data_IF_696807849965
#
_entry.id   IF_696807849965
#
_cell.length_a   1.000
_cell.length_b   1.000
_cell.length_c   1.000
_cell.angle_alpha   90.00
_cell.angle_beta   90.00
_cell.angle_gamma   90.00
#
_symmetry.space_group_name_H-M   'P 1'
#
loop_
_entity.id
_entity.type
_entity.pdbx_description
1 polymer ?
#
# COMPACT_ATOMS: atom_id res chain seq x y z
N UNK A 1 13.65 -11.92 -31.08
CA UNK A 1 13.06 -10.08 -31.14
C UNK A 1 11.75 -10.06 -32.22
N UNK A 2 11.98 -10.55 -32.96
CA UNK A 2 10.54 -10.51 -34.32
C UNK A 2 9.64 -11.31 -33.37
N UNK A 3 9.91 -12.67 -32.80
CA UNK A 3 8.73 -13.78 -32.66
C UNK A 3 8.11 -13.36 -31.10
N UNK A 4 9.02 -12.57 -30.04
CA UNK A 4 8.33 -11.86 -29.24
C UNK A 4 7.20 -10.31 -29.59
N UNK A 5 7.86 -9.74 -30.56
CA UNK A 5 6.95 -8.75 -31.31
C UNK A 5 5.35 -9.27 -31.50
N UNK A 6 5.38 -10.30 -32.31
CA UNK A 6 4.53 -10.88 -32.87
C UNK A 6 3.51 -11.47 -31.66
N UNK A 7 4.25 -11.72 -30.33
CA UNK A 7 2.77 -12.14 -29.48
C UNK A 7 1.63 -10.61 -28.72
N UNK A 8 2.43 -9.58 -29.13
CA UNK A 8 1.64 -8.46 -28.82
C UNK A 8 0.53 -7.76 -29.95
N UNK A 9 0.32 -8.91 -31.17
CA UNK A 9 -0.61 -8.70 -32.21
C UNK A 9 -1.97 -9.95 -31.91
N UNK A 10 -1.56 -11.27 -30.41
CA UNK A 10 -2.33 -11.93 -30.54
C UNK A 10 -3.63 -11.08 -29.43
N UNK A 11 -4.85 -11.90 -29.79
CA UNK A 11 -6.18 -11.59 -29.61
C UNK A 11 -6.65 -12.82 -28.80
N UNK A 12 -7.19 -12.99 -27.48
CA UNK A 12 -7.47 -13.95 -27.01
C UNK A 12 -9.07 -13.80 -26.70
N UNK A 13 -9.77 -14.65 -26.92
CA UNK A 13 -10.97 -13.97 -26.65
C UNK A 13 -11.38 -13.93 -24.97
N UNK A 14 -12.24 -12.77 -25.28
CA UNK A 14 -12.13 -12.01 -23.81
C UNK A 14 -13.04 -13.02 -22.69
N UNK A 15 -12.43 -12.84 -21.67
CA UNK A 15 -13.00 -13.88 -20.51
C UNK A 15 -11.93 -15.53 -20.25
N UNK A 16 -11.55 -15.46 -21.56
CA UNK A 16 -10.83 -16.62 -21.36
C UNK A 16 -9.30 -16.70 -20.65
N UNK A 17 -8.28 -17.80 -20.11
CA UNK A 17 -7.26 -17.73 -19.58
C UNK A 17 -6.00 -17.33 -21.17
N UNK A 18 -6.39 -18.35 -22.00
CA UNK A 18 -5.41 -18.31 -23.11
C UNK A 18 -6.19 -18.73 -24.33
N UNK A 19 -4.88 -19.27 -25.38
CA UNK A 19 -5.90 -19.89 -26.24
C UNK A 19 -4.75 -21.01 -26.80
N UNK A 20 -5.06 -22.03 -27.32
CA UNK A 20 -3.99 -23.30 -27.53
C UNK A 20 -2.82 -22.98 -28.32
N UNK A 21 -3.22 -21.85 -29.20
CA UNK A 21 -1.87 -21.39 -29.93
C UNK A 21 -1.47 -20.48 -29.15
N UNK A 22 -1.62 -19.40 -28.46
CA UNK A 22 -0.56 -18.71 -28.17
C UNK A 22 0.19 -19.61 -26.74
N UNK A 23 -0.42 -20.77 -26.22
CA UNK A 23 0.20 -21.38 -25.20
C UNK A 23 0.98 -22.42 -25.86
N UNK A 24 0.81 -22.53 -27.05
CA UNK A 24 2.25 -23.71 -27.63
C UNK A 24 3.33 -22.63 -28.34
N UNK A 25 2.66 -21.23 -28.93
CA UNK A 25 3.98 -20.21 -28.90
C UNK A 25 4.94 -19.97 -27.85
N UNK A 26 4.25 -19.81 -26.55
CA UNK A 26 4.75 -19.60 -25.56
C UNK A 26 5.75 -20.70 -24.74
N UNK A 27 5.28 -21.45 -25.09
CA UNK A 27 5.87 -22.62 -25.02
C UNK A 27 7.26 -23.10 -25.68
N UNK A 28 7.25 -23.14 -27.02
CA UNK A 28 8.43 -23.18 -28.08
C UNK A 28 9.06 -22.02 -28.29
N UNK A 29 8.75 -20.74 -27.45
CA UNK A 29 9.24 -19.37 -27.35
C UNK A 29 9.99 -19.70 -25.63
N UNK A 30 9.88 -20.07 -25.27
CA UNK A 30 10.42 -20.62 -23.87
C UNK A 30 11.68 -21.41 -23.99
N UNK A 31 11.59 -23.06 -24.72
CA UNK A 31 12.22 -23.40 -24.99
C UNK A 31 13.67 -23.08 -25.92
N UNK A 32 13.23 -21.82 -26.64
CA UNK A 32 14.43 -21.42 -27.45
C UNK A 32 15.31 -20.23 -26.39
N UNK A 33 14.51 -19.68 -25.95
CA UNK A 33 15.13 -18.71 -24.79
C UNK A 33 15.70 -19.52 -23.54
N UNK A 34 15.50 -20.81 -23.40
CA UNK A 34 15.85 -21.63 -22.01
C UNK A 34 15.69 -20.85 -20.83
N UNK A 35 14.36 -20.09 -20.84
CA UNK A 35 14.26 -18.65 -19.79
C UNK A 35 12.12 -18.78 -20.05
N UNK A 36 11.98 -18.37 -18.55
CA UNK A 36 10.93 -18.29 -18.74
C UNK A 36 10.12 -17.19 -19.55
N UNK A 37 9.07 -17.69 -20.49
CA UNK A 37 8.51 -16.27 -21.15
C UNK A 37 7.08 -16.07 -20.94
N UNK A 38 6.34 -14.90 -20.27
CA UNK A 38 5.26 -14.53 -19.70
C UNK A 38 4.16 -13.24 -20.82
N UNK A 39 3.28 -13.20 -20.69
CA UNK A 39 2.31 -12.49 -21.11
C UNK A 39 1.43 -11.58 -20.12
N UNK A 40 1.29 -10.78 -20.06
CA UNK A 40 0.15 -9.74 -19.34
C UNK A 40 -0.85 -9.35 -20.43
N UNK A 41 -2.11 -10.13 -19.87
CA UNK A 41 -3.38 -10.11 -20.88
C UNK A 41 -4.69 -9.49 -19.95
N UNK A 42 -5.11 -8.51 -20.49
CA UNK A 42 -6.25 -7.75 -19.97
C UNK A 42 -7.35 -8.65 -20.47
N UNK A 43 -8.68 -7.82 -19.72
CA UNK A 43 -10.16 -8.66 -20.10
C UNK A 43 -10.71 -8.53 -20.90
N UNK A 44 -10.26 -7.23 -22.06
CA UNK A 44 -10.36 -7.77 -23.48
C UNK A 44 -9.41 -8.60 -24.30
N UNK A 45 -8.90 -9.40 -23.75
CA UNK A 45 -8.21 -10.04 -24.46
C UNK A 45 -6.90 -9.85 -24.65
N UNK A 46 -6.28 -8.64 -24.46
CA UNK A 46 -5.35 -8.18 -25.19
C UNK A 46 -4.10 -8.37 -24.52
N UNK A 47 -3.02 -8.79 -25.41
CA UNK A 47 -1.70 -8.94 -24.72
C UNK A 47 -1.09 -7.41 -24.41
N UNK A 48 -0.83 -6.85 -23.01
CA UNK A 48 -0.48 -5.69 -22.78
C UNK A 48 1.00 -5.62 -22.50
N UNK A 49 1.40 -6.42 -21.74
CA UNK A 49 3.29 -6.62 -21.65
C UNK A 49 3.91 -8.37 -22.18
N UNK A 50 4.46 -8.16 -22.52
CA UNK A 50 5.60 -9.43 -22.56
C UNK A 50 7.20 -9.82 -22.01
N UNK A 51 7.09 -10.59 -21.07
CA UNK A 51 8.38 -10.43 -20.38
C UNK A 51 9.14 -11.73 -20.51
N UNK A 52 10.32 -11.57 -20.31
CA UNK A 52 11.51 -13.29 -20.55
C UNK A 52 12.20 -12.92 -19.23
N UNK A 53 11.08 -13.33 -17.97
CA UNK A 53 11.23 -13.19 -16.79
C UNK A 53 10.41 -14.45 -15.80
N UNK A 54 10.79 -14.76 -14.57
CA UNK A 54 9.62 -15.18 -14.12
C UNK A 54 8.79 -14.07 -13.65
N UNK A 55 7.86 -14.37 -12.80
CA UNK A 55 6.45 -13.91 -12.33
C UNK A 55 6.83 -12.26 -11.71
N UNK A 56 8.63 -12.44 -10.63
CA UNK A 56 8.34 -10.69 -9.96
C UNK A 56 9.58 -10.58 -10.86
N UNK A 57 9.90 -10.79 -12.10
CA UNK A 57 10.50 -9.99 -13.08
C UNK A 57 9.55 -9.36 -14.02
N UNK A 58 8.22 -9.68 -14.33
CA UNK A 58 7.41 -9.49 -14.84
C UNK A 58 6.69 -7.80 -14.83
N UNK A 59 7.17 -6.78 -15.85
CA UNK A 59 7.02 -5.61 -15.79
C UNK A 59 5.50 -5.41 -15.64
N UNK A 60 4.84 -5.09 -15.14
CA UNK A 60 3.48 -4.56 -14.75
C UNK A 60 3.21 -3.51 -14.70
N UNK A 61 2.30 -2.24 -15.90
CA UNK A 61 1.43 -1.63 -16.03
C UNK A 61 1.47 -0.63 -14.81
N UNK A 62 1.05 0.79 -14.74
CA UNK A 62 0.78 1.74 -13.61
C UNK A 62 -0.67 1.17 -12.93
N UNK A 63 -1.02 0.46 -12.61
CA UNK A 63 -2.18 -0.52 -11.74
C UNK A 63 -3.11 0.10 -11.02
N UNK A 64 -3.78 0.89 -11.43
CA UNK A 64 -4.36 1.60 -10.84
C UNK A 64 -5.21 0.51 -9.77
N UNK A 65 -5.10 0.33 -8.58
CA UNK A 65 -5.50 -0.99 -7.70
C UNK A 65 -6.34 -0.26 -7.08
N UNK A 66 -7.72 -0.27 -7.06
CA UNK A 66 -8.52 0.22 -6.27
C UNK A 66 -8.87 -1.08 -5.09
N UNK A 67 -9.11 -0.04 -4.14
CA UNK A 67 -9.38 -1.12 -2.00
C UNK A 67 -10.42 -2.54 -2.72
N UNK A 68 -11.08 -2.37 -3.50
CA UNK A 68 -12.04 -3.52 -3.54
C UNK A 68 -12.49 -4.09 -4.81
N UNK A 69 -11.23 -4.25 -6.02
CA UNK A 69 -11.13 -4.57 -7.15
C UNK A 69 -10.07 -5.30 -7.71
N UNK A 70 -10.01 -6.00 -8.19
CA UNK A 70 -8.65 -6.76 -8.94
C UNK A 70 -8.37 -5.92 -10.03
N UNK A 71 -6.95 -5.94 -10.71
CA UNK A 71 -6.29 -5.60 -11.35
C UNK A 71 -6.80 -5.20 -12.20
N UNK A 72 -7.54 -6.24 -13.08
CA UNK A 72 -8.29 -6.48 -14.41
C UNK A 72 -7.28 -6.70 -15.49
N UNK A 73 -6.40 -7.50 -14.71
CA UNK A 73 -4.79 -8.41 -15.74
C UNK A 73 -5.00 -9.57 -14.88
N UNK A 74 -4.62 -10.35 -16.24
CA UNK A 74 -4.23 -12.28 -15.91
C UNK A 74 -2.87 -12.54 -16.54
N UNK A 75 -1.90 -12.64 -15.79
CA UNK A 75 -0.72 -13.00 -16.08
C UNK A 75 -0.55 -14.77 -16.59
N UNK A 76 -0.36 -14.76 -17.82
CA UNK A 76 0.03 -16.46 -18.18
C UNK A 76 1.50 -16.41 -18.88
N UNK A 77 2.19 -17.07 -18.25
CA UNK A 77 3.61 -17.83 -18.08
C UNK A 77 4.15 -19.00 -18.31
N UNK A 78 5.08 -19.15 -18.80
CA UNK A 78 5.63 -21.00 -18.78
C UNK A 78 6.99 -21.00 -18.18
N UNK A 79 6.87 -22.24 -17.36
CA UNK A 79 7.57 -23.07 -16.94
C UNK A 79 8.50 -24.24 -17.87
N UNK A 80 9.85 -23.62 -17.99
CA UNK A 80 10.77 -24.31 -18.67
C UNK A 80 11.15 -25.76 -18.27
N UNK A 81 10.61 -25.42 -16.61
CA UNK A 81 11.25 -26.96 -16.01
C UNK A 81 10.23 -27.86 -15.39
N UNK A 82 9.17 -27.70 -16.02
CA UNK A 82 7.29 -27.87 -15.79
C UNK A 82 7.10 -27.27 -14.11
N UNK A 83 6.74 -28.57 -13.34
CA UNK A 83 5.65 -28.24 -12.37
C UNK A 83 4.77 -27.37 -12.37
N UNK A 84 3.77 -27.15 -11.23
CA UNK A 84 2.99 -26.19 -10.82
C UNK A 84 3.68 -24.65 -10.75
N UNK A 85 2.52 -24.12 -10.04
CA UNK A 85 2.92 -22.71 -9.88
C UNK A 85 3.70 -22.20 -8.41
N UNK A 86 4.41 -21.88 -8.70
CA UNK A 86 5.68 -21.25 -7.61
C UNK A 86 5.29 -20.73 -6.94
N UNK A 87 5.92 -20.56 -5.67
CA UNK A 87 5.23 -19.13 -4.56
C UNK A 87 5.63 -18.21 -5.04
N UNK A 88 6.31 -17.82 -5.80
CA UNK A 88 6.64 -16.58 -6.61
C UNK A 88 5.24 -15.92 -7.20
N UNK A 89 4.81 -16.81 -7.90
CA UNK A 89 3.75 -16.89 -8.99
C UNK A 89 2.51 -16.28 -8.17
N UNK A 90 2.39 -17.08 -6.90
CA UNK A 90 1.31 -16.83 -5.95
C UNK A 90 1.26 -15.65 -5.14
N UNK A 91 2.71 -15.19 -4.63
CA UNK A 91 2.45 -13.82 -4.32
C UNK A 91 2.60 -12.69 -5.32
N UNK A 92 3.00 -13.33 -6.66
CA UNK A 92 3.01 -12.06 -7.85
C UNK A 92 1.70 -12.02 -8.01
N UNK A 93 0.40 -13.17 -7.75
CA UNK A 93 -1.01 -12.88 -8.00
C UNK A 93 -1.22 -12.15 -6.86
N UNK A 94 -0.82 -12.51 -5.75
CA UNK A 94 -1.80 -11.77 -4.14
C UNK A 94 -1.19 -10.28 -4.39
N UNK A 95 0.05 -9.96 -4.80
CA UNK A 95 0.58 -8.46 -4.54
C UNK A 95 0.02 -7.64 -5.77
N UNK A 96 -0.16 -8.33 -6.84
CA UNK A 96 -0.57 -7.73 -7.84
C UNK A 96 -2.53 -7.11 -7.98
N UNK A 97 -2.74 -8.39 -7.44
CA UNK A 97 -4.35 -8.13 -6.99
C UNK A 97 -5.70 -8.70 -8.58
N UNK A 98 -3.72 -9.83 -9.03
CA UNK A 98 -4.78 -9.82 -10.49
C UNK A 98 -5.42 -10.71 -10.77
N UNK A 99 -6.35 -10.58 -11.97
CA UNK A 99 -7.54 -11.43 -11.82
C UNK A 99 -6.99 -13.45 -11.58
N UNK A 100 -6.35 -13.74 -12.38
CA UNK A 100 -5.64 -14.69 -12.28
C UNK A 100 -4.10 -15.07 -12.97
N UNK A 101 -3.35 -15.88 -11.85
CA UNK A 101 -1.84 -16.63 -12.69
C UNK A 101 -1.87 -17.69 -13.78
N UNK A 102 -1.57 -17.79 -14.79
CA UNK A 102 -1.57 -19.22 -14.85
C UNK A 102 0.04 -19.58 -15.47
N UNK A 103 0.32 -20.52 -14.96
CA UNK A 103 1.61 -21.32 -15.97
C UNK A 103 1.39 -22.24 -16.36
N UNK A 104 2.05 -22.62 -17.79
CA UNK A 104 2.18 -23.31 -18.91
C UNK A 104 3.61 -24.45 -18.69
N UNK A 105 3.30 -25.70 -18.65
CA UNK A 105 4.48 -26.09 -18.28
C UNK A 105 5.06 -26.79 -19.93
N UNK A 106 6.17 -26.56 -19.96
CA UNK A 106 7.35 -26.57 -20.91
C UNK A 106 7.45 -27.82 -20.96
N UNK A 107 7.34 -28.87 -22.26
CA UNK A 107 7.71 -30.69 -22.09
C UNK A 107 8.72 -30.64 -23.27
N UNK A 108 9.64 -31.71 -23.22
CA UNK A 108 10.45 -31.99 -23.85
C UNK A 108 9.94 -31.14 -25.59
N UNK A 109 11.15 -30.79 -26.33
CA UNK A 109 10.86 -29.79 -27.42
C UNK A 109 10.12 -29.21 -27.55
N UNK A 110 10.03 -28.14 -26.57
CA UNK A 110 8.72 -27.01 -26.17
C UNK A 110 7.44 -27.27 -26.97
N UNK A 111 6.80 -28.48 -26.22
CA UNK A 111 5.62 -28.58 -26.28
C UNK A 111 5.10 -28.33 -25.08
N UNK A 112 3.83 -27.11 -25.23
CA UNK A 112 2.65 -27.37 -24.18
C UNK A 112 2.06 -28.61 -23.44
N UNK A 113 2.55 -28.67 -21.99
CA UNK A 113 1.80 -29.61 -20.86
C UNK A 113 0.84 -29.17 -20.60
N UNK A 114 0.72 -29.33 -19.36
CA UNK A 114 -0.46 -28.76 -18.31
C UNK A 114 -0.08 -27.46 -17.87
N UNK A 115 -1.68 -26.78 -17.78
CA UNK A 115 -1.49 -25.34 -17.59
C UNK A 115 -2.47 -25.55 -15.88
N UNK A 116 -1.60 -24.86 -15.18
CA UNK A 116 -1.65 -24.47 -13.85
C UNK A 116 -2.21 -23.18 -13.32
N UNK A 117 -3.77 -22.96 -13.26
CA UNK A 117 -4.44 -21.34 -12.91
C UNK A 117 -4.61 -21.48 -11.36
N UNK A 118 -4.24 -19.78 -10.94
CA UNK A 118 -4.81 -20.00 -9.49
C UNK A 118 -5.37 -18.40 -9.95
N UNK A 119 -6.05 -17.85 -8.76
CA UNK A 119 -6.88 -16.95 -8.64
C UNK A 119 -7.14 -16.67 -7.18
N UNK A 120 -7.40 -15.62 -6.66
CA UNK A 120 -7.78 -15.31 -5.06
C UNK A 120 -8.78 -15.54 -4.55
N UNK A 121 -8.81 -15.51 -3.64
CA UNK A 121 -9.89 -15.73 -2.43
C UNK A 121 -10.62 -14.24 -1.89
N UNK A 122 -11.72 -14.40 -1.67
CA UNK A 122 -12.48 -13.57 -0.96
C UNK A 122 -11.58 -12.89 0.59
N UNK A 123 -11.60 -11.79 1.02
CA UNK A 123 -10.80 -11.47 2.36
C UNK A 123 -12.22 -12.09 3.30
N UNK A 124 -11.53 -12.67 4.11
CA UNK A 124 -12.20 -13.18 5.27
C UNK A 124 -12.65 -14.60 5.44
N UNK A 125 -12.84 -15.20 4.08
CA UNK A 125 -13.23 -16.33 4.08
C UNK A 125 -12.87 -17.42 5.08
N UNK A 126 -13.86 -17.87 5.74
CA UNK A 126 -13.76 -18.74 6.91
C UNK A 126 -13.66 -20.39 6.08
N UNK A 127 -12.34 -20.91 6.91
CA UNK A 127 -11.72 -21.72 6.72
C UNK A 127 -11.21 -22.00 5.04
N UNK A 128 -10.54 -21.16 4.53
CA UNK A 128 -9.44 -20.97 4.00
C UNK A 128 -8.01 -20.73 4.26
N UNK A 129 -7.10 -21.69 4.33
CA UNK A 129 -5.97 -20.40 5.04
C UNK A 129 -4.99 -20.25 3.95
N UNK A 130 -5.35 -20.14 2.59
CA UNK A 130 -4.87 -19.48 1.84
C UNK A 130 -5.56 -18.42 1.44
N UNK A 131 -4.82 -17.57 0.33
CA UNK A 131 -5.31 -16.24 -0.14
C UNK A 131 -5.80 -16.50 -1.17
N UNK A 132 -5.58 -17.96 -2.23
CA UNK A 132 -5.76 -17.98 -3.08
C UNK A 132 -6.19 -19.33 -3.36
N UNK A 133 -7.05 -19.95 -4.53
CA UNK A 133 -7.37 -21.07 -4.71
C UNK A 133 -6.58 -21.02 -5.96
N UNK A 134 -5.80 -22.40 -5.86
CA UNK A 134 -5.38 -23.61 -7.22
C UNK A 134 -6.22 -24.45 -7.63
N UNK A 135 -6.84 -23.72 -9.29
CA UNK A 135 -7.62 -24.91 -10.29
C UNK A 135 -6.80 -26.15 -10.58
N UNK A 136 -7.83 -27.21 -10.65
CA UNK A 136 -7.04 -28.48 -11.22
C UNK A 136 -6.60 -27.97 -12.76
N UNK A 137 -5.21 -28.75 -12.78
CA UNK A 137 -4.69 -28.25 -14.15
C UNK A 137 -5.55 -28.63 -15.27
N UNK A 138 -5.39 -28.02 -16.02
CA UNK A 138 -5.78 -28.55 -17.86
C UNK A 138 -4.78 -28.54 -18.56
N UNK A 139 -4.56 -29.45 -19.76
CA UNK A 139 -4.13 -29.59 -20.99
C UNK A 139 -4.08 -28.39 -21.67
N UNK A 140 -3.23 -27.87 -21.98
CA UNK A 140 -2.63 -26.41 -22.96
C UNK A 140 -3.66 -26.22 -24.19
N UNK A 141 -4.29 -27.99 -24.64
CA UNK A 141 -5.27 -27.58 -26.06
C UNK A 141 -6.73 -27.65 -25.51
N UNK A 142 -6.73 -26.83 -24.08
CA UNK A 142 -7.98 -26.96 -23.22
C UNK A 142 -8.22 -25.71 -22.96
N UNK A 143 -7.05 -24.46 -22.82
CA UNK A 143 -6.83 -23.53 -21.70
C UNK A 143 -7.75 -22.65 -22.10
N UNK A 144 -8.24 -23.08 -23.38
CA UNK A 144 -9.68 -21.80 -23.66
C UNK A 144 -11.19 -22.06 -23.38
N UNK A 145 -11.25 -23.82 -22.38
CA UNK A 145 -12.67 -24.16 -21.80
C UNK A 145 -12.94 -23.37 -21.12
N UNK A 146 -11.80 -23.37 -19.84
CA UNK A 146 -12.49 -22.02 -19.04
C UNK A 146 -12.87 -20.59 -19.01
N UNK A 147 -13.77 -20.65 -18.58
CA UNK A 147 -14.43 -19.67 -18.06
C UNK A 147 -13.92 -18.14 -17.61
N UNK A 148 -12.45 -17.86 -17.38
CA UNK A 148 -11.99 -16.70 -16.04
C UNK A 148 -12.70 -15.51 -16.28
N UNK A 149 -13.31 -15.04 -17.22
CA UNK A 149 -14.61 -13.83 -17.17
C UNK A 149 -15.27 -14.01 -16.32
N UNK A 150 -16.10 -15.14 -16.15
CA UNK A 150 -17.31 -15.81 -15.11
C UNK A 150 -16.51 -15.76 -13.53
N UNK A 151 -15.52 -16.20 -13.36
CA UNK A 151 -14.82 -16.90 -12.11
C UNK A 151 -14.61 -15.65 -11.90
N UNK A 152 -14.07 -14.51 -12.29
CA UNK A 152 -13.57 -12.94 -12.05
C UNK A 152 -14.81 -11.94 -11.76
N UNK A 153 -15.90 -12.32 -12.52
CA UNK A 153 -16.36 -11.28 -12.01
C UNK A 153 -17.60 -11.69 -10.86
N UNK A 154 -17.79 -13.12 -10.54
CA UNK A 154 -18.28 -13.79 -8.89
C UNK A 154 -17.58 -13.13 -8.19
N UNK A 155 -16.21 -13.34 -8.28
CA UNK A 155 -15.00 -12.94 -7.20
C UNK A 155 -15.11 -11.60 -6.44
N UNK A 156 -15.56 -10.41 -7.61
CA UNK A 156 -15.11 -9.41 -7.61
C UNK A 156 -17.15 -8.77 -6.74
N UNK A 157 -17.77 -9.80 -7.00
CA UNK A 157 -18.98 -9.04 -6.69
C UNK A 157 -18.77 -9.95 -4.67
N UNK A 158 -18.36 -10.74 -4.67
CA UNK A 158 -18.03 -11.43 -3.32
C UNK A 158 -17.40 -10.45 -2.71
N UNK A 159 -15.86 -9.85 -3.30
CA UNK A 159 -15.26 -8.93 -2.47
C UNK A 159 -16.08 -7.44 -1.91
N UNK A 160 -16.61 -7.17 -3.47
CA UNK A 160 -17.32 -5.86 -3.50
C UNK A 160 -19.00 -6.31 -2.28
N UNK A 161 -19.23 -7.09 -1.92
CA UNK A 161 -20.52 -7.67 -0.72
C UNK A 161 -19.67 -7.92 0.46
N UNK A 162 -18.57 -8.34 0.44
CA UNK A 162 -17.81 -7.96 1.73
C UNK A 162 -17.28 -6.98 2.18
N UNK A 163 -16.92 -6.03 1.16
CA UNK A 163 -16.58 -4.66 1.64
C UNK A 163 -17.93 -3.66 2.09
N UNK A 164 -19.20 -3.74 1.22
CA UNK A 164 -19.97 -3.26 1.72
C UNK A 164 -20.66 -3.62 2.95
N UNK A 165 -20.62 -5.14 3.30
CA UNK A 165 -21.02 -5.65 4.96
C UNK A 165 -20.04 -4.96 6.44
N UNK A 166 -18.68 -4.56 5.48
CA UNK A 166 -17.52 -4.09 6.59
C UNK A 166 -17.70 -2.69 6.33
N UNK A 167 -18.20 -1.93 5.70
CA UNK A 167 -18.44 -0.12 5.92
C UNK A 167 -19.52 -0.43 6.73
N UNK A 168 -20.84 -0.75 6.51
CA UNK A 168 -21.83 -0.89 7.61
C UNK A 168 -21.14 -1.29 9.17
N UNK A 169 -20.22 -2.11 9.54
CA UNK A 169 -20.14 -2.23 10.52
C UNK A 169 -18.16 -2.08 11.17
N UNK A 170 -18.13 -1.00 10.50
CA UNK A 170 -16.31 -0.45 10.96
C UNK A 170 -16.69 1.01 11.56
N UNK A 171 -16.60 0.62 13.12
CA UNK A 171 -16.37 1.37 13.85
C UNK A 171 -15.06 1.86 14.52
N UNK A 172 -13.90 1.27 13.91
CA UNK A 172 -12.50 1.27 14.14
C UNK A 172 -11.91 1.08 12.88
N UNK A 173 -10.72 1.26 12.32
CA UNK A 173 -9.62 0.98 11.52
C UNK A 173 -9.18 -0.24 12.79
N UNK A 174 -8.50 -1.14 11.32
CA UNK A 174 -7.68 -2.47 11.92
C UNK A 174 -6.46 -2.56 11.58
N UNK A 175 -5.81 -2.45 12.70
CA UNK A 175 -4.09 -1.77 12.62
C UNK A 175 -3.59 -3.67 12.86
N UNK A 176 -2.13 -3.75 11.94
CA UNK A 176 -1.23 -4.92 12.56
C UNK A 176 -0.22 -4.17 12.85
N UNK A 177 0.28 -4.04 14.36
CA UNK A 177 1.61 -3.19 14.52
C UNK A 177 3.00 -3.94 14.18
N UNK A 178 3.72 -3.47 13.72
CA UNK A 178 5.00 -3.66 13.40
C UNK A 178 6.20 -3.02 14.42
N UNK A 179 6.69 -3.83 15.17
CA UNK A 179 7.80 -3.27 16.07
C UNK A 179 9.19 -4.32 15.51
N UNK A 180 10.49 -3.25 14.92
CA UNK A 180 11.79 -3.61 14.72
C UNK A 180 12.52 -3.73 15.90
N UNK A 181 13.04 -5.08 16.36
CA UNK A 181 13.63 -5.58 17.24
C UNK A 181 15.30 -5.25 16.78
N UNK A 182 16.37 -4.67 17.17
CA UNK A 182 17.58 -4.74 16.50
C UNK A 182 18.69 -5.49 18.51
N UNK A 183 17.96 -5.56 18.59
CA UNK A 183 19.10 -6.99 19.79
C UNK A 183 18.49 -5.84 21.25
N UNK A 184 17.36 -5.14 21.66
CA UNK A 184 17.27 -4.28 22.88
C UNK A 184 16.40 -5.23 23.52
N UNK A 185 16.46 -4.74 24.81
CA UNK A 185 16.31 -5.79 26.20
C UNK A 185 14.02 -5.01 26.21
N UNK A 186 13.84 -4.43 25.47
CA UNK A 186 12.53 -3.49 25.92
C UNK A 186 11.90 -3.33 24.70
N UNK A 187 12.23 -4.48 23.43
CA UNK A 187 11.33 -4.48 22.59
C UNK A 187 10.12 -5.11 22.39
N UNK A 188 9.50 -5.96 23.54
CA UNK A 188 8.20 -5.99 23.53
C UNK A 188 7.45 -5.04 24.67
N UNK A 189 7.79 -4.45 25.48
CA UNK A 189 7.78 -3.26 26.21
C UNK A 189 7.25 -2.23 25.28
N UNK A 190 7.77 -2.12 24.23
CA UNK A 190 7.55 -1.31 23.20
C UNK A 190 6.78 -1.31 21.62
N UNK A 191 6.07 -2.66 22.32
CA UNK A 191 5.93 -2.83 20.94
C UNK A 191 3.87 -2.72 22.16
N UNK A 192 3.52 -3.44 23.24
CA UNK A 192 2.88 -3.43 24.22
C UNK A 192 2.21 -1.79 24.26
N UNK A 193 3.59 -0.62 24.56
CA UNK A 193 3.11 0.69 24.79
C UNK A 193 2.64 1.32 23.35
N UNK A 194 2.66 0.44 21.99
CA UNK A 194 2.52 0.82 20.80
C UNK A 194 0.74 0.39 20.63
N UNK A 195 0.92 -0.35 20.99
CA UNK A 195 -0.45 -1.18 20.94
C UNK A 195 -2.05 -0.44 22.04
N UNK A 196 -1.59 0.36 22.86
CA UNK A 196 -2.12 0.95 23.83
C UNK A 196 -2.17 2.61 23.13
N UNK A 197 -1.00 2.91 22.53
CA UNK A 197 -0.72 4.25 21.35
C UNK A 197 -2.19 4.22 20.36
N UNK A 198 -2.06 2.77 19.87
CA UNK A 198 -3.13 2.33 18.87
C UNK A 198 -4.74 2.58 18.98
N UNK A 199 -4.30 1.93 20.45
CA UNK A 199 -6.22 1.86 20.74
C UNK A 199 -6.73 3.41 21.14
N UNK A 200 -5.54 4.10 21.59
CA UNK A 200 -6.26 5.60 22.27
C UNK A 200 -6.21 6.04 21.24
N UNK A 201 -5.59 5.82 19.76
CA UNK A 201 -6.06 6.80 18.54
C UNK A 201 -7.09 6.00 18.29
N UNK A 202 -8.10 5.07 18.52
CA UNK A 202 -9.21 4.20 17.92
C UNK A 202 -8.99 2.99 16.96
N UNK A 203 -7.66 2.70 17.05
CA UNK A 203 -7.22 1.47 15.90
C UNK A 203 -7.88 0.41 16.67
N UNK A 204 -8.71 -0.98 16.29
CA UNK A 204 -8.78 -2.10 16.36
C UNK A 204 -7.05 -2.87 16.49
N UNK A 205 -6.49 -3.53 17.05
CA UNK A 205 -5.30 -3.86 17.14
C UNK A 205 -5.32 -5.58 17.01
N UNK A 206 -5.69 -5.78 15.54
CA UNK A 206 -6.09 -7.30 15.13
C UNK A 206 -4.27 -8.25 14.58
N UNK A 207 -3.66 -7.46 14.72
CA UNK A 207 -2.41 -8.21 14.95
C UNK A 207 -1.03 -7.51 15.43
N UNK A 208 -0.53 -8.03 16.00
CA UNK A 208 1.07 -7.68 16.50
C UNK A 208 2.46 -8.55 15.95
N UNK A 209 3.58 -7.77 15.41
CA UNK A 209 4.87 -8.52 14.68
C UNK A 209 6.12 -7.64 15.01
N UNK A 210 6.18 -8.35 15.82
CA UNK A 210 7.92 -7.82 16.29
C UNK A 210 9.34 -9.03 15.54
N UNK A 211 9.67 -8.16 14.67
CA UNK A 211 10.75 -8.15 13.30
C UNK A 211 12.32 -7.79 13.57
N UNK A 212 12.61 -9.56 14.38
CA UNK A 212 13.74 -9.33 14.44
C UNK A 212 15.08 -9.09 13.73
N UNK A 213 15.49 -7.63 13.48
CA UNK A 213 16.61 -6.79 12.50
C UNK A 213 17.66 -6.52 13.05
N UNK A 214 19.02 -6.53 13.10
CA UNK A 214 20.06 -6.31 13.32
C UNK A 214 20.54 -5.33 12.72
N UNK A 215 20.61 -4.90 11.10
CA UNK A 215 20.60 -4.03 10.14
C UNK A 215 19.71 -3.82 9.23
N UNK A 216 19.19 -2.41 9.81
CA UNK A 216 17.55 -1.99 8.79
C UNK A 216 17.97 -1.78 7.67
N UNK A 217 16.71 -1.79 6.59
CA UNK A 217 17.35 -2.35 5.48
C UNK A 217 17.12 -0.15 4.90
N UNK A 218 17.31 0.69 4.15
CA UNK A 218 17.11 1.63 3.78
C UNK A 218 16.18 2.02 3.15
N UNK A 219 15.51 1.11 2.66
CA UNK A 219 14.18 1.68 1.70
C UNK A 219 13.36 1.50 2.79
N UNK A 220 12.74 -0.07 2.61
CA UNK A 220 11.79 -0.63 3.55
C UNK A 220 11.81 -1.45 5.02
N UNK A 221 12.93 -0.69 5.65
CA UNK A 221 13.63 -1.35 7.20
C UNK A 221 13.19 -2.56 7.26
N UNK A 222 12.37 -3.56 7.13
CA UNK A 222 11.88 -4.99 6.44
C UNK A 222 12.43 -5.36 4.77
N UNK A 223 12.42 -6.31 5.07
CA UNK A 223 13.03 -7.05 3.92
C UNK A 223 11.80 -7.22 2.94
N UNK A 224 11.63 -7.78 1.80
CA UNK A 224 10.47 -7.77 0.49
C UNK A 224 10.14 -9.20 1.07
N UNK A 225 10.22 -9.82 1.16
CA UNK A 225 9.79 -11.47 2.04
C UNK A 225 8.62 -11.20 3.20
N UNK A 226 9.20 -10.25 4.32
CA UNK A 226 8.54 -9.80 5.18
C UNK A 226 7.08 -9.03 4.87
N UNK A 227 7.56 -8.02 3.79
CA UNK A 227 6.44 -7.10 3.64
C UNK A 227 5.31 -7.87 2.80
N UNK A 228 5.55 -9.14 2.46
CA UNK A 228 4.93 -9.98 1.48
C UNK A 228 3.94 -10.60 2.87
N UNK A 229 4.34 -11.47 3.36
CA UNK A 229 4.14 -11.79 4.51
C UNK A 229 2.90 -10.96 5.77
N UNK A 230 3.47 -10.02 5.93
CA UNK A 230 2.61 -8.72 6.46
C UNK A 230 1.36 -8.42 5.41
N UNK A 231 1.72 -8.63 4.38
CA UNK A 231 0.87 -8.17 3.24
C UNK A 231 -0.23 -9.35 3.22
N UNK A 232 0.01 -10.74 3.22
CA UNK A 232 -0.72 -11.60 3.21
C UNK A 232 -1.55 -11.55 4.88
N UNK A 233 -0.88 -11.31 5.70
CA UNK A 233 -1.31 -11.37 7.13
C UNK A 233 -2.70 -10.39 6.93
N UNK A 234 -2.29 -8.94 6.29
CA UNK A 234 -2.82 -8.09 6.80
C UNK A 234 -4.59 -8.49 5.80
N UNK A 235 -4.39 -9.03 4.89
CA UNK A 235 -5.16 -9.31 4.06
C UNK A 235 -6.40 -10.34 4.62
N UNK A 236 -5.91 -11.71 5.03
CA UNK A 236 -6.56 -12.79 6.07
C UNK A 236 -7.18 -11.78 7.52
N UNK A 237 -6.44 -11.37 8.00
CA UNK A 237 -7.25 -10.22 9.09
C UNK A 237 -7.68 -9.42 8.77
N UNK A 238 -8.38 -9.02 7.32
CA UNK A 238 -9.01 -7.92 7.30
C UNK A 238 -8.38 -6.41 7.69
N UNK A 239 -7.11 -6.27 7.98
CA UNK A 239 -6.62 -4.97 8.20
C UNK A 239 -6.62 -3.82 7.17
N UNK A 240 -6.78 -2.62 7.86
CA UNK A 240 -6.97 -1.73 6.84
C UNK A 240 -5.23 -0.90 7.03
N UNK A 241 -4.55 -1.26 7.77
CA UNK A 241 -3.09 -0.54 8.06
C UNK A 241 -2.72 -1.22 8.48
N UNK A 242 -0.97 -0.53 8.37
CA UNK A 242 -0.16 -1.20 9.07
C UNK A 242 0.80 0.20 10.19
N UNK A 243 0.86 0.11 11.11
CA UNK A 243 1.42 0.71 12.21
C UNK A 243 2.55 0.49 12.68
N UNK A 244 4.19 1.09 12.42
CA UNK A 244 5.31 1.12 12.48
C UNK A 244 5.75 1.57 14.19
N UNK A 245 6.49 0.91 14.64
CA UNK A 245 6.78 1.67 16.22
C UNK A 245 8.03 2.01 16.06
N UNK A 246 8.67 2.23 14.74
CA UNK A 246 9.67 3.13 14.11
C UNK A 246 9.36 4.15 13.60
N UNK A 247 9.96 5.62 13.61
CA UNK A 247 9.75 6.49 12.82
C UNK A 247 10.07 6.30 11.31
N UNK A 248 8.87 6.67 10.41
CA UNK A 248 9.50 6.53 9.22
C UNK A 248 9.90 7.55 7.96
N UNK A 249 11.04 7.73 6.87
CA UNK A 249 11.36 8.61 6.18
C UNK A 249 10.13 8.64 5.31
N UNK A 250 9.69 9.93 4.59
CA UNK A 250 8.99 10.02 3.36
C UNK A 250 9.26 8.95 2.77
N UNK A 251 10.21 8.88 1.76
CA UNK A 251 10.63 7.51 1.02
C UNK A 251 10.48 6.54 1.50
N UNK A 252 10.32 6.00 2.79
CA UNK A 252 10.63 4.93 3.49
C UNK A 252 8.87 4.28 3.06
N UNK A 253 7.72 5.31 3.93
CA UNK A 253 6.44 4.93 3.70
C UNK A 253 6.27 4.91 2.73
N UNK A 254 6.34 5.61 1.38
CA UNK A 254 5.87 5.13 0.13
C UNK A 254 6.25 3.90 -0.38
N UNK A 255 7.38 3.60 -0.11
CA UNK A 255 7.77 2.17 -0.94
C UNK A 255 7.44 1.30 0.06
N UNK A 256 7.09 1.55 1.27
CA UNK A 256 5.91 0.08 1.89
C UNK A 256 4.30 0.05 1.61
N UNK A 257 4.13 1.27 1.63
CA UNK A 257 3.00 1.35 0.59
C UNK A 257 2.54 0.98 -0.73
N UNK A 258 4.25 1.52 -1.42
CA UNK A 258 3.48 0.99 -2.72
C UNK A 258 4.33 -0.44 -2.97
N UNK A 259 4.65 -1.00 -2.17
CA UNK A 259 4.97 -2.78 -1.68
C UNK A 259 3.16 -3.44 -1.04
N UNK A 260 2.98 -2.78 -0.38
CA UNK A 260 1.70 -3.48 0.46
C UNK A 260 0.20 -2.65 -0.01
N UNK A 261 0.08 -2.34 -0.75
CA UNK A 261 -0.63 -1.58 -0.99
C UNK A 261 -1.54 -0.85 0.36
N UNK A 262 -1.59 -0.79 1.41
CA UNK A 262 -1.96 -0.48 2.72
C UNK A 262 -1.61 0.94 3.14
N UNK A 263 -2.31 1.31 4.32
CA UNK A 263 -2.09 2.86 4.44
C UNK A 263 -1.17 2.66 5.57
N UNK A 264 0.05 3.17 5.65
CA UNK A 264 0.98 3.01 6.68
C UNK A 264 1.45 4.73 7.68
N UNK A 265 1.47 3.91 8.95
CA UNK A 265 1.35 5.00 9.99
C UNK A 265 3.05 4.70 10.69
N UNK A 266 3.39 6.07 11.16
CA UNK A 266 4.82 5.31 12.10
C UNK A 266 4.22 6.12 13.79
N UNK A 267 5.41 6.03 14.37
CA UNK A 267 4.69 6.00 15.99
C UNK A 267 4.07 7.65 15.87
N UNK A 268 5.43 8.29 15.26
CA UNK A 268 5.22 10.08 15.42
C UNK A 268 3.66 10.68 14.58
N UNK A 269 3.20 9.80 13.35
CA UNK A 269 2.07 10.34 13.35
C UNK A 269 0.77 9.94 14.08
N UNK A 270 0.65 8.60 14.58
CA UNK A 270 -0.18 8.22 15.80
C UNK A 270 -0.15 9.16 16.80
N UNK A 271 0.84 9.50 17.47
CA UNK A 271 1.00 10.32 18.53
C UNK A 271 0.24 11.45 17.83
N UNK A 272 0.73 11.96 17.04
CA UNK A 272 0.12 13.17 16.54
C UNK A 272 -1.31 13.53 16.27
N UNK A 273 -2.06 12.44 15.64
CA UNK A 273 -3.57 11.78 15.48
C UNK A 273 -4.14 11.39 17.32
N UNK A 274 -3.70 10.96 18.15
CA UNK A 274 -3.79 10.85 19.51
C UNK A 274 -4.22 12.82 19.91
N UNK A 275 -3.08 13.22 19.80
CA UNK A 275 -3.41 14.88 20.40
C UNK A 275 -4.33 15.47 19.32
N UNK A 276 -4.69 15.26 17.89
CA UNK A 276 -5.85 16.03 17.71
C UNK A 276 -7.06 16.01 18.07
N UNK A 277 -7.35 14.35 18.50
CA UNK A 277 -8.42 13.93 19.15
C UNK A 277 -9.00 14.32 20.29
N UNK A 278 -7.82 14.99 21.41
CA UNK A 278 -7.92 15.16 22.42
C UNK A 278 -7.58 16.81 22.27
N UNK A 279 -6.96 17.44 21.14
CA UNK A 279 -6.97 19.09 20.92
C UNK A 279 -8.70 19.71 21.13
N UNK A 280 -8.74 20.34 22.52
CA UNK A 280 -10.25 20.77 23.02
C UNK A 280 -10.00 22.39 22.97
N UNK A 281 -8.38 22.78 22.87
CA UNK A 281 -8.35 24.21 22.88
C UNK A 281 -8.30 24.85 21.75
N UNK A 282 -8.89 25.95 21.18
CA UNK A 282 -8.17 26.48 20.12
C UNK A 282 -6.53 26.79 19.74
N UNK A 283 -5.89 27.13 20.78
CA UNK A 283 -4.14 26.78 20.59
C UNK A 283 -4.11 25.24 20.42
N UNK A 284 -4.39 24.58 21.57
CA UNK A 284 -4.08 22.95 20.91
C UNK A 284 -4.52 22.32 19.66
N UNK A 285 -5.55 22.87 19.04
CA UNK A 285 -6.08 22.43 17.62
C UNK A 285 -4.84 23.31 16.98
N UNK A 286 -4.63 24.08 17.02
CA UNK A 286 -3.70 25.22 15.83
C UNK A 286 -2.33 24.53 16.21
N UNK A 287 -1.81 24.31 17.00
CA UNK A 287 -0.64 23.63 17.73
C UNK A 287 0.03 21.99 16.79
N UNK A 288 -1.20 21.50 17.15
CA UNK A 288 -0.83 20.04 16.17
C UNK A 288 -1.76 20.23 15.14
N UNK A 289 -2.55 20.81 14.20
CA UNK A 289 -2.51 20.63 13.02
C UNK A 289 -1.75 21.48 12.45
N UNK A 290 -0.89 22.94 12.96
CA UNK A 290 0.80 22.43 12.57
C UNK A 290 1.44 21.46 12.51
N UNK A 291 1.70 20.96 13.89
CA UNK A 291 2.51 19.53 13.83
C UNK A 291 2.38 18.72 12.49
N UNK A 292 1.14 18.45 12.37
CA UNK A 292 0.40 17.14 11.48
C UNK A 292 0.68 17.73 10.25
N UNK A 293 0.92 19.02 9.62
CA UNK A 293 0.99 19.48 8.59
C UNK A 293 2.12 19.51 8.16
N UNK A 294 3.25 19.80 9.16
CA UNK A 294 4.97 19.88 9.02
C UNK A 294 5.14 18.57 8.76
N UNK A 295 4.93 17.54 9.64
CA UNK A 295 5.21 16.02 9.57
C UNK A 295 4.55 15.30 7.82
N UNK A 296 3.25 16.01 7.72
CA UNK A 296 2.94 15.40 6.44
C UNK A 296 3.77 15.63 4.77
N UNK A 297 4.13 17.00 5.27
CA UNK A 297 4.53 17.71 4.37
C UNK A 297 5.53 17.23 3.05
N UNK A 298 6.79 16.49 3.41
CA UNK A 298 7.42 15.60 3.04
C UNK A 298 7.35 14.46 2.56
N UNK A 299 6.32 14.01 2.61
CA UNK A 299 5.28 12.66 2.50
C UNK A 299 4.87 13.11 1.43
N UNK A 300 3.97 14.59 1.50
CA UNK A 300 3.00 14.51 0.51
C UNK A 300 3.63 15.26 -0.76
N UNK A 301 5.17 15.87 -0.62
CA UNK A 301 5.70 16.55 -2.28
C UNK A 301 6.47 15.59 -2.22
N UNK A 302 6.35 14.45 -1.93
CA UNK A 302 7.73 13.44 -2.61
C UNK A 302 6.73 12.12 -3.54
N UNK A 303 5.16 12.20 -3.23
CA UNK A 303 4.78 11.67 -4.45
C UNK A 303 4.54 11.60 -5.29
N UNK A 304 4.16 13.27 -5.76
CA UNK A 304 4.50 13.91 -7.16
C UNK A 304 5.66 13.97 -7.77
N UNK A 305 7.40 14.05 -7.03
CA UNK A 305 8.53 13.88 -7.90
C UNK A 305 8.82 12.35 -8.47
N UNK A 306 7.81 10.99 -8.02
CA UNK A 306 7.67 10.06 -8.23
C UNK A 306 6.61 9.97 -10.04
N UNK A 307 5.76 10.74 -9.74
CA UNK A 307 4.61 10.83 -11.14
C UNK A 307 5.27 11.36 -11.86
N UNK A 308 6.03 13.06 -11.75
CA UNK A 308 6.66 13.54 -12.58
C UNK A 308 8.07 13.21 -14.07
N UNK A 309 8.36 11.90 -12.59
CA UNK A 309 9.09 10.82 -13.62
C UNK A 309 8.73 10.21 -14.20
N UNK A 310 7.39 10.05 -13.90
CA UNK A 310 7.09 9.02 -14.99
C UNK A 310 6.11 9.43 -16.05
N UNK A 311 5.56 10.51 -15.83
CA UNK A 311 5.16 11.22 -17.09
C UNK A 311 6.12 12.14 -18.05
N UNK A 312 7.20 12.14 -17.66
CA UNK A 312 8.38 12.80 -18.26
C UNK A 312 9.25 11.88 -19.19
N UNK A 313 9.28 10.79 -19.29
CA UNK A 313 9.90 9.25 -20.19
C UNK A 313 8.78 8.70 -21.62
N UNK A 314 8.36 10.02 -22.25
CA UNK A 314 6.90 9.44 -23.15
C UNK A 314 7.48 10.84 -24.60
N UNK A 315 8.73 11.35 -24.62
CA UNK A 315 9.17 12.30 -25.43
C UNK A 315 9.99 12.78 -26.50
N UNK A 316 9.73 11.13 -27.89
CA UNK A 316 10.19 11.92 -28.69
C UNK A 316 9.44 11.02 -29.88
N UNK A 317 9.12 12.11 -30.79
CA UNK A 317 8.78 12.39 -31.94
C UNK A 317 7.59 12.73 -32.61
N UNK A 318 7.50 13.88 -33.46
CA UNK A 318 6.38 14.26 -34.03
C UNK A 318 5.21 15.48 -33.95
N UNK A 319 5.68 16.12 -33.73
CA UNK A 319 4.21 17.50 -34.18
C UNK A 319 3.99 18.33 -33.39
N UNK A 320 4.38 19.40 -33.38
CA UNK A 320 4.45 20.82 -32.80
C UNK A 320 3.03 21.40 -32.74
N UNK A 321 2.90 21.23 -31.14
CA UNK A 321 1.40 21.85 -30.98
C UNK A 321 2.28 23.17 -30.14
N UNK A 322 2.65 24.19 -30.92
CA UNK A 322 3.23 25.53 -30.41
C UNK A 322 2.00 26.06 -29.39
N UNK A 323 1.56 26.22 -28.07
CA UNK A 323 0.59 26.73 -27.20
C UNK A 323 0.48 26.62 -26.21
N UNK A 324 0.66 24.90 -26.17
CA UNK A 324 0.59 24.67 -24.48
C UNK A 324 1.72 24.52 -23.93
N UNK A 325 3.06 25.71 -23.98
CA UNK A 325 3.46 26.12 -22.87
C UNK A 325 3.42 27.14 -22.45
N UNK A 326 2.48 27.35 -21.45
CA UNK A 326 1.44 28.67 -20.73
C UNK A 326 2.27 28.10 -19.05
N UNK A 327 2.71 28.84 -18.39
CA UNK A 327 3.41 28.16 -16.68
C UNK A 327 2.37 27.75 -16.30
N UNK A 328 1.20 26.55 -16.76
CA UNK A 328 0.70 25.80 -15.24
C UNK A 328 1.11 25.56 -14.53
N UNK A 329 0.55 25.76 -13.37
CA UNK A 329 1.18 25.39 -11.79
C UNK A 329 1.30 23.80 -12.24
N UNK A 330 1.70 22.73 -11.95
CA UNK A 330 1.59 21.12 -11.93
C UNK A 330 0.57 20.86 -10.74
N UNK A 331 -0.28 20.51 -10.55
CA UNK A 331 -1.76 19.67 -9.20
C UNK A 331 -0.55 19.70 -8.19
N UNK A 332 0.50 19.14 -8.38
CA UNK A 332 1.78 19.36 -7.26
C UNK A 332 2.16 20.84 -6.51
N UNK A 333 2.34 22.07 -7.30
CA UNK A 333 2.84 23.22 -7.54
C UNK A 333 1.41 23.66 -6.42
N UNK A 334 0.14 23.27 -6.76
CA UNK A 334 -0.77 23.86 -6.28
C UNK A 334 -1.19 23.74 -4.85
N UNK A 335 -0.55 21.90 -4.25
CA UNK A 335 -0.67 21.39 -3.24
C UNK A 335 0.06 21.73 -2.28
N UNK A 336 1.34 21.92 -2.76
CA UNK A 336 2.74 22.32 -2.35
C UNK A 336 2.36 24.11 -1.95
N UNK A 337 1.90 24.59 -2.12
CA UNK A 337 1.54 26.07 -2.13
C UNK A 337 0.52 26.24 -1.14
N UNK A 338 -1.19 25.20 -1.75
CA UNK A 338 -2.01 25.26 -0.30
C UNK A 338 -1.43 25.10 0.90
N UNK A 339 -0.20 23.95 1.44
CA UNK A 339 0.11 23.62 2.25
C UNK A 339 0.95 24.76 2.73
N UNK A 340 1.72 24.94 2.37
CA UNK A 340 2.83 26.20 2.96
C UNK A 340 1.99 27.65 3.24
N UNK A 341 0.91 27.56 2.18
CA UNK A 341 -0.26 29.18 2.76
C UNK A 341 -0.98 28.51 3.94
N UNK A 342 -1.30 27.68 4.45
CA UNK A 342 -1.82 26.87 6.00
C UNK A 342 -1.08 26.78 6.57
N UNK A 343 0.27 26.34 6.39
CA UNK A 343 1.59 26.83 7.51
C UNK A 343 1.67 28.22 7.94
N UNK A 344 1.53 29.28 7.05
CA UNK A 344 1.56 30.71 7.16
C UNK A 344 1.20 30.88 8.07
N UNK A 345 -0.84 30.74 7.65
CA UNK A 345 -1.78 30.65 8.03
C UNK A 345 -1.79 30.55 9.75
N UNK A 346 -1.64 29.08 10.25
CA UNK A 346 -1.40 28.63 11.38
C UNK A 346 -0.55 29.38 12.45
N UNK A 347 0.74 29.47 12.07
CA UNK A 347 2.23 30.32 12.70
C UNK A 347 1.89 31.68 12.73
N UNK A 348 0.78 32.35 11.83
CA UNK A 348 0.43 33.90 12.21
C UNK A 348 -0.48 33.79 13.32
N UNK A 349 -1.82 32.67 13.75
CA UNK A 349 -2.31 32.36 14.57
C UNK A 349 -2.19 31.97 15.58
N UNK A 350 -1.04 31.31 15.87
CA UNK A 350 -0.40 31.05 16.94
C UNK A 350 0.41 32.67 17.85
N UNK A 351 0.91 32.95 16.84
CA UNK A 351 1.75 34.10 17.42
C UNK A 351 0.90 34.97 17.71
N UNK A 352 -0.53 35.18 17.52
CA UNK A 352 -1.51 36.32 17.84
C UNK A 352 -2.13 35.47 19.19
N UNK A 353 -2.14 34.02 19.26
CA UNK A 353 -2.33 33.76 20.77
C UNK A 353 -1.27 33.85 21.35
N UNK A 354 0.17 33.84 21.02
CA UNK A 354 0.80 33.49 21.97
C UNK A 354 0.91 35.50 22.66
N UNK A 355 0.59 36.77 21.92
CA UNK A 355 0.44 38.12 22.28
C UNK A 355 -0.50 38.22 23.27
N UNK A 356 -1.48 37.51 23.32
CA UNK A 356 -2.72 37.78 23.91
C UNK A 356 -2.17 36.97 25.16
N UNK A 357 -1.53 36.01 25.27
CA UNK A 357 -1.12 35.36 26.49
C UNK A 357 0.14 36.30 27.30
N UNK A 358 0.74 36.85 26.77
CA UNK A 358 1.81 38.02 26.95
C UNK A 358 1.13 39.05 27.86
N UNK A 359 0.10 39.83 26.61
CA UNK A 359 -0.86 40.89 27.53
C UNK A 359 -2.08 40.78 28.84
N UNK A 360 -2.17 39.22 28.68
CA UNK A 360 -2.85 38.85 29.91
C UNK A 360 -1.76 38.42 31.02
N UNK A 361 -0.40 37.89 30.97
CA UNK A 361 0.43 37.94 31.70
C UNK A 361 1.00 39.76 32.31
N UNK A 362 1.33 40.42 31.81
CA UNK A 362 1.65 41.74 32.42
C UNK A 362 0.51 41.92 32.48
N UNK A 363 -0.84 41.77 31.91
CA UNK A 363 -1.99 42.68 33.15
C UNK A 363 -2.16 42.26 34.62
N UNK A 364 -2.38 40.77 34.66
CA UNK A 364 -1.50 39.94 35.94
C UNK A 364 -0.37 40.42 36.70
N UNK A 365 0.37 41.01 36.37
CA UNK A 365 1.69 41.15 37.07
C UNK A 365 1.38 43.03 37.45
N UNK A 366 1.24 43.48 36.48
CA UNK A 366 0.31 45.22 36.66
C UNK A 366 -0.66 44.78 38.36
N UNK A 367 -1.78 43.61 38.45
CA UNK A 367 -2.52 44.41 39.38
C UNK A 367 -2.03 43.27 40.09
N UNK A 368 -0.35 42.99 40.39
CA UNK A 368 0.18 42.61 42.06
C UNK A 368 -0.53 40.53 41.90
N UNK A 369 -1.40 40.31 41.27
CA UNK A 369 -1.77 38.84 41.34
C UNK A 369 -0.64 37.79 41.70
N UNK A 370 -0.71 37.08 42.75
CA UNK A 370 0.28 35.94 43.02
C UNK A 370 0.16 34.86 42.19
N UNK A 371 1.07 34.46 41.48
CA UNK A 371 1.13 32.84 40.43
C UNK A 371 1.97 32.04 41.27
N UNK A 372 1.41 31.05 40.89
CA UNK A 372 1.65 29.59 41.91
C UNK A 372 1.52 28.60 40.62
N UNK A 373 2.99 28.02 40.98
CA UNK A 373 2.95 27.02 39.82
C UNK A 373 3.14 25.56 40.19
N UNK A 374 2.42 24.26 39.55
CA UNK A 374 2.22 23.52 39.97
C UNK A 374 2.99 22.58 39.01
N UNK A 375 4.69 22.32 39.79
CA UNK A 375 5.54 21.44 38.87
C UNK A 375 5.23 20.37 39.16
N UNK A 376 5.57 18.77 38.29
CA UNK A 376 5.83 17.63 38.44
C UNK A 376 6.10 17.46 37.30
N UNK A 377 6.53 15.05 37.02
CA UNK A 377 6.26 14.63 36.47
C UNK A 377 4.69 14.59 35.77
N UNK A 378 4.43 13.95 34.14
CA UNK A 378 3.53 13.11 33.77
C UNK A 378 3.14 12.43 34.36
N UNK A 379 1.64 12.46 34.87
CA UNK A 379 1.02 11.58 35.63
C UNK A 379 0.86 11.83 37.18
N UNK A 380 1.74 12.63 37.64
CA UNK A 380 1.90 12.95 39.17
C UNK A 380 0.55 13.70 39.51
N UNK A 381 -0.44 13.93 38.88
CA UNK A 381 -1.85 14.46 39.51
C UNK A 381 -2.07 15.99 39.77
N UNK A 382 -1.38 16.61 38.97
CA UNK A 382 -1.08 18.09 39.28
C UNK A 382 -2.33 18.39 38.47
N UNK A 383 -2.82 17.95 37.75
CA UNK A 383 -4.45 18.73 36.66
C UNK A 383 -5.53 18.37 37.68
N UNK A 384 -5.38 16.95 38.41
CA UNK A 384 -6.28 16.20 39.91
C UNK A 384 -6.17 17.58 40.66
N UNK A 385 -5.40 17.87 41.31
CA UNK A 385 -4.75 19.00 42.06
C UNK A 385 -5.25 20.31 42.18
N UNK A 386 -5.49 20.61 40.30
CA UNK A 386 -5.44 22.03 40.39
C UNK A 386 -7.25 22.03 40.24
N UNK A 387 -7.56 20.64 39.66
CA UNK A 387 -9.25 21.05 39.48
C UNK A 387 -9.85 20.92 41.01
N UNK A 388 -9.03 20.73 41.94
CA UNK A 388 -9.67 20.35 43.17
C UNK A 388 -9.83 21.88 44.09
N UNK A 389 -8.62 22.23 43.66
CA UNK A 389 -8.50 23.90 44.28
C UNK A 389 -9.55 25.00 43.52
N UNK A 390 -9.97 24.65 42.25
CA UNK A 390 -10.59 25.57 41.04
C UNK A 390 -12.18 24.86 41.65
N UNK A 391 -12.75 23.60 42.30
CA UNK A 391 -13.81 23.73 42.21
C UNK A 391 -14.32 23.88 43.56
#
# INVERSE_FOLDING_TARGET
>A
MKALGNLYRRRIEPGRVGSPELARNLAELSNDVRREVGVLIDRRGRVISVSVADAKGTEFPDLRMGENRLSGFHLLHTHPRGGALSKGDLSTLFLKRLDAVSAIEVRNEGQAGLVHTAHLTPPGTVGEEEDWRILPPVPAFQIDEFDLGAQVQALEEEIARAARTRVAKKDHERAILVQIDQGEFDAEDRLDELAELARTAGAEVVHRELVFRRNLKPGTLVGAGKLEELTSRAYHLDADLLIFGQELGAAQAREIEAATGLKIIDRTQLILDIFALHAQGVESRLQVELAQLRYMKPRLLGAGAALSRIGGGGGSAGGGAIGTRGPGETKLELDRRRINDRLSFLEKQLEGVAQRREERRKGRERNAVPVISIVGYTNAGKSTLLNAFTH
#
